data_IF_616832344631
#
_entry.id   IF_616832344631
#
_cell.length_a   1.000
_cell.length_b   1.000
_cell.length_c   1.000
_cell.angle_alpha   90.00
_cell.angle_beta   90.00
_cell.angle_gamma   90.00
#
_symmetry.space_group_name_H-M   'P 1'
#
loop_
_entity.id
_entity.type
_entity.pdbx_description
1 polymer ?
#
# COMPACT_ATOMS: atom_id res chain seq x y z
N UNK A 1 -44.95 -54.82 41.51
CA UNK A 1 -44.17 -54.12 40.55
C UNK A 1 -42.81 -53.75 40.55
N UNK A 2 -42.11 -54.17 40.14
CA UNK A 2 -40.35 -54.08 40.51
C UNK A 2 -39.69 -54.58 40.10
N UNK A 3 -39.65 -54.67 38.61
CA UNK A 3 -38.54 -55.13 37.43
C UNK A 3 -38.22 -54.28 36.31
N UNK A 4 -38.71 -53.32 36.16
CA UNK A 4 -37.87 -52.63 35.13
C UNK A 4 -36.94 -51.31 35.41
N UNK A 5 -36.87 -51.22 36.66
CA UNK A 5 -35.58 -50.22 37.00
C UNK A 5 -34.36 -50.79 36.69
N UNK A 6 -33.92 -52.09 36.91
CA UNK A 6 -32.70 -52.39 36.82
C UNK A 6 -31.95 -52.98 35.78
N UNK A 7 -32.63 -52.85 34.39
CA UNK A 7 -32.52 -53.54 33.01
C UNK A 7 -31.80 -51.62 32.62
N UNK A 8 -32.67 -51.05 33.12
CA UNK A 8 -31.99 -49.37 32.01
C UNK A 8 -30.40 -48.92 33.08
N UNK A 9 -29.80 -49.36 34.59
CA UNK A 9 -29.02 -49.38 34.94
C UNK A 9 -27.36 -50.18 34.23
N UNK A 10 -27.85 -51.20 34.37
CA UNK A 10 -26.74 -52.12 33.39
C UNK A 10 -26.55 -51.41 32.26
N UNK A 11 -27.69 -51.27 31.29
CA UNK A 11 -26.87 -50.99 30.04
C UNK A 11 -26.43 -49.37 30.13
N UNK A 12 -27.09 -48.51 30.96
CA UNK A 12 -25.69 -47.10 30.87
C UNK A 12 -24.80 -47.11 31.44
N UNK A 13 -24.05 -48.41 32.03
CA UNK A 13 -22.77 -48.83 32.76
C UNK A 13 -22.04 -49.14 31.21
N UNK A 14 -22.41 -50.72 30.82
CA UNK A 14 -21.87 -50.69 29.55
C UNK A 14 -21.46 -49.94 28.14
N UNK A 15 -22.74 -49.08 27.90
CA UNK A 15 -22.14 -47.44 27.00
C UNK A 15 -20.86 -46.82 27.59
N UNK A 16 -20.79 -46.57 28.99
CA UNK A 16 -19.54 -46.11 29.27
C UNK A 16 -18.26 -46.36 29.36
N UNK A 17 -18.37 -48.10 29.59
CA UNK A 17 -16.75 -48.21 29.61
C UNK A 17 -16.88 -48.34 28.10
N UNK A 18 -17.66 -48.85 26.99
CA UNK A 18 -17.21 -48.68 25.49
C UNK A 18 -16.53 -47.40 24.56
N UNK A 19 -17.29 -46.14 25.61
CA UNK A 19 -16.65 -44.68 24.92
C UNK A 19 -15.31 -44.78 25.80
N UNK A 20 -15.01 -44.87 26.60
CA UNK A 20 -13.67 -44.72 27.34
C UNK A 20 -12.59 -45.88 26.92
N UNK A 21 -12.84 -47.21 26.50
CA UNK A 21 -11.88 -48.06 25.42
C UNK A 21 -11.61 -46.85 24.27
N UNK A 22 -12.28 -46.44 23.19
CA UNK A 22 -12.33 -45.94 21.99
C UNK A 22 -11.61 -44.58 22.18
N UNK A 23 -11.58 -44.06 23.24
CA UNK A 23 -10.34 -42.83 23.62
C UNK A 23 -9.27 -43.35 24.02
N UNK A 24 -8.91 -43.84 24.62
CA UNK A 24 -7.68 -44.94 24.90
C UNK A 24 -6.82 -44.92 23.27
N UNK A 25 -7.11 -45.52 22.33
CA UNK A 25 -6.51 -45.77 21.28
C UNK A 25 -6.00 -44.67 20.26
N UNK A 26 -6.36 -43.27 20.70
CA UNK A 26 -5.74 -42.40 19.65
C UNK A 26 -4.68 -41.34 19.65
N UNK A 27 -3.90 -41.47 21.25
CA UNK A 27 -2.53 -41.27 21.98
C UNK A 27 -1.49 -41.30 21.20
N UNK A 28 -1.52 -42.47 20.03
CA UNK A 28 0.01 -43.12 19.25
C UNK A 28 0.63 -42.09 18.27
N UNK A 29 0.67 -40.65 18.21
CA UNK A 29 1.44 -40.19 16.89
C UNK A 29 2.16 -39.87 17.81
N UNK A 30 3.55 -40.40 18.36
CA UNK A 30 4.55 -39.39 19.47
C UNK A 30 5.73 -39.02 17.99
N UNK A 31 5.47 -37.88 17.49
CA UNK A 31 6.82 -37.27 17.35
C UNK A 31 7.39 -36.71 18.48
N UNK A 32 8.56 -38.02 18.48
CA UNK A 32 9.30 -37.13 19.59
C UNK A 32 9.92 -35.79 19.22
N UNK A 33 9.55 -34.71 20.69
CA UNK A 33 10.06 -33.18 20.62
C UNK A 33 11.52 -33.66 20.65
N UNK A 34 12.25 -33.73 20.01
CA UNK A 34 13.61 -33.03 20.02
C UNK A 34 13.47 -32.05 20.69
N UNK A 35 14.14 -32.08 22.40
CA UNK A 35 14.21 -30.65 23.20
C UNK A 35 14.92 -29.69 22.80
N UNK A 36 16.07 -29.55 22.07
CA UNK A 36 16.78 -28.71 21.91
C UNK A 36 17.00 -29.02 20.33
N UNK A 37 17.51 -27.70 19.74
CA UNK A 37 18.36 -27.74 18.10
C UNK A 37 19.30 -27.90 18.48
N UNK A 38 19.84 -29.07 17.70
CA UNK A 38 21.23 -29.73 17.95
C UNK A 38 21.88 -29.17 16.79
N UNK A 39 23.64 -28.26 16.92
CA UNK A 39 23.98 -27.71 15.61
C UNK A 39 24.46 -28.64 14.73
N UNK A 40 24.24 -29.04 13.40
CA UNK A 40 24.99 -29.36 12.21
C UNK A 40 26.52 -29.72 12.08
N UNK A 41 27.14 -30.70 12.38
CA UNK A 41 28.76 -30.06 11.89
C UNK A 41 28.78 -29.96 10.87
N UNK A 42 29.33 -28.66 10.17
CA UNK A 42 29.42 -28.15 8.93
C UNK A 42 30.15 -28.98 8.29
N UNK A 43 30.79 -30.18 8.56
CA UNK A 43 31.60 -31.54 7.08
C UNK A 43 30.73 -32.13 7.73
N UNK A 44 29.20 -32.14 7.78
CA UNK A 44 28.29 -33.34 7.93
C UNK A 44 27.68 -32.93 6.32
N UNK A 45 27.56 -32.11 5.81
CA UNK A 45 26.68 -31.10 4.78
C UNK A 45 27.72 -31.43 4.04
N UNK A 46 27.16 -31.97 2.79
CA UNK A 46 27.54 -32.11 1.36
C UNK A 46 27.71 -30.89 0.64
N UNK A 47 28.37 -30.90 -0.04
CA UNK A 47 28.47 -29.79 -1.49
C UNK A 47 28.34 -28.42 -0.86
N UNK A 48 29.18 -27.87 0.12
CA UNK A 48 29.73 -26.86 0.89
C UNK A 48 28.87 -25.80 1.38
N UNK A 49 27.33 -26.43 1.56
CA UNK A 49 26.27 -25.58 1.67
C UNK A 49 26.02 -24.71 3.03
N UNK A 50 27.73 -24.94 3.88
CA UNK A 50 27.13 -24.13 4.63
C UNK A 50 28.98 -23.58 5.13
N UNK A 51 29.63 -23.34 3.85
CA UNK A 51 30.56 -22.07 3.68
C UNK A 51 30.74 -20.79 4.11
N UNK A 52 31.22 -20.42 4.30
CA UNK A 52 30.62 -19.07 4.28
C UNK A 52 30.28 -18.73 2.90
N UNK A 53 28.87 -18.75 3.25
CA UNK A 53 27.93 -17.81 2.08
C UNK A 53 28.27 -16.14 2.54
N UNK A 54 29.13 -15.46 1.87
CA UNK A 54 28.64 -14.02 2.00
C UNK A 54 27.41 -13.85 2.51
N UNK A 55 27.12 -13.76 3.73
CA UNK A 55 25.47 -13.71 4.24
C UNK A 55 25.44 -12.84 3.59
N UNK A 56 23.62 -12.85 2.58
CA UNK A 56 23.23 -12.18 2.21
C UNK A 56 22.80 -11.05 3.09
N UNK A 57 23.34 -9.79 3.03
CA UNK A 57 23.23 -8.43 3.38
C UNK A 57 21.40 -9.00 4.15
N UNK A 58 21.66 -9.47 5.53
CA UNK A 58 20.09 -9.46 6.23
C UNK A 58 19.46 -8.38 5.54
N UNK A 59 18.69 -8.26 4.51
CA UNK A 59 17.40 -7.36 4.21
C UNK A 59 16.67 -7.63 5.67
N UNK A 60 16.70 -6.41 6.48
CA UNK A 60 16.08 -6.02 7.26
C UNK A 60 14.89 -6.88 7.11
N UNK A 61 13.98 -7.48 8.00
CA UNK A 61 12.65 -7.89 7.41
C UNK A 61 11.77 -6.32 6.97
N UNK A 62 12.65 -5.94 6.49
CA UNK A 62 12.17 -4.89 5.50
C UNK A 62 11.13 -4.40 5.16
N UNK A 63 10.03 -3.40 6.14
CA UNK A 63 9.48 -3.22 5.09
C UNK A 63 8.81 -2.89 3.78
N UNK A 64 7.81 -4.16 3.53
CA UNK A 64 7.70 -4.36 1.99
C UNK A 64 7.12 -2.65 1.45
N UNK A 65 8.02 -2.82 0.85
CA UNK A 65 7.55 -1.83 -0.50
C UNK A 65 7.32 -1.79 -1.24
N UNK A 66 6.47 -1.01 -2.29
CA UNK A 66 5.87 -0.71 -3.64
C UNK A 66 6.31 0.35 -4.27
N UNK A 67 6.88 0.07 -5.60
CA UNK A 67 6.89 1.19 -6.49
C UNK A 67 6.20 1.62 -7.10
N UNK A 68 5.83 3.20 -7.02
CA UNK A 68 5.01 3.97 -7.60
C UNK A 68 5.64 5.27 -8.12
N UNK A 69 5.00 5.58 -8.96
CA UNK A 69 4.87 6.50 -9.87
C UNK A 69 4.47 8.13 -9.47
N UNK A 70 4.87 9.27 -9.45
CA UNK A 70 4.36 10.69 -9.09
C UNK A 70 5.51 11.00 -10.18
N UNK A 71 4.51 12.75 -10.72
CA UNK A 71 4.78 13.02 -11.65
C UNK A 71 5.40 14.77 -11.52
N UNK A 72 6.71 14.90 -11.68
CA UNK A 72 7.09 16.44 -11.47
C UNK A 72 7.26 16.85 -12.82
N UNK A 73 7.49 18.32 -12.95
CA UNK A 73 7.40 19.26 -13.52
C UNK A 73 9.21 19.10 -14.20
N UNK A 74 9.23 19.28 -15.27
CA UNK A 74 10.65 19.14 -16.22
C UNK A 74 10.91 20.43 -16.69
N UNK A 75 12.52 20.82 -16.95
CA UNK A 75 12.85 21.62 -18.09
C UNK A 75 11.72 22.10 -18.62
N UNK A 76 11.45 21.51 -19.72
CA UNK A 76 10.38 21.44 -20.72
C UNK A 76 9.44 21.99 -20.30
N UNK A 77 8.98 22.42 -18.74
CA UNK A 77 7.42 22.77 -18.34
C UNK A 77 6.84 21.59 -18.66
N UNK A 78 7.06 20.53 -19.04
CA UNK A 78 6.20 19.10 -18.99
C UNK A 78 6.43 18.12 -18.09
N UNK A 79 5.23 17.31 -17.96
CA UNK A 79 5.37 16.27 -17.09
C UNK A 79 6.11 15.44 -16.62
N UNK A 80 7.32 14.82 -16.27
CA UNK A 80 7.94 13.71 -16.30
C UNK A 80 7.60 12.23 -15.26
N UNK A 81 7.36 11.68 -15.53
CA UNK A 81 7.66 10.38 -14.28
C UNK A 81 8.36 9.94 -13.66
N UNK A 82 8.62 10.12 -12.02
CA UNK A 82 9.84 9.74 -11.56
C UNK A 82 9.19 8.27 -10.69
N UNK A 83 10.15 7.32 -10.05
CA UNK A 83 10.12 6.34 -9.44
C UNK A 83 10.13 6.67 -7.77
N UNK A 84 9.24 6.32 -6.97
CA UNK A 84 9.99 6.41 -5.81
C UNK A 84 9.32 4.94 -4.65
N UNK A 85 9.48 4.38 -3.94
CA UNK A 85 9.20 3.38 -3.17
C UNK A 85 8.68 3.93 -1.88
N UNK A 86 7.02 3.69 -1.50
CA UNK A 86 6.54 3.75 -0.80
C UNK A 86 6.21 2.42 -0.03
N UNK A 87 5.73 2.62 1.41
CA UNK A 87 5.70 1.04 2.05
C UNK A 87 4.37 0.03 1.99
N UNK A 88 4.20 -1.08 1.65
CA UNK A 88 3.26 -1.98 0.83
C UNK A 88 2.26 -2.31 2.44
N UNK A 89 1.11 -2.20 1.71
CA UNK A 89 0.34 -2.09 0.52
C UNK A 89 0.33 -0.68 0.35
N UNK A 90 0.86 -0.08 -0.95
CA UNK A 90 0.83 1.31 -1.26
C UNK A 90 -0.60 1.91 -1.06
N UNK A 91 -1.03 2.98 -0.58
CA UNK A 91 -1.69 3.90 -0.55
C UNK A 91 -2.21 4.99 -1.79
N UNK A 92 -3.46 5.57 -2.18
CA UNK A 92 -3.35 7.06 -2.56
C UNK A 92 -2.83 8.12 -2.15
N UNK A 93 -2.99 7.92 -0.90
CA UNK A 93 -2.25 9.20 0.17
C UNK A 93 -0.73 8.57 0.02
N UNK A 94 -0.32 7.91 0.28
CA UNK A 94 1.26 7.78 0.52
C UNK A 94 1.55 8.06 -1.34
N UNK A 95 1.14 8.02 -2.03
CA UNK A 95 1.67 8.38 -3.23
C UNK A 95 1.50 9.79 -3.56
N UNK A 96 0.44 10.29 -3.02
CA UNK A 96 0.40 11.63 -3.30
C UNK A 96 1.28 12.50 -2.07
N UNK A 97 1.45 11.80 -1.15
CA UNK A 97 2.53 12.15 0.18
C UNK A 97 4.09 12.24 -0.82
N UNK A 98 4.27 11.36 -2.02
CA UNK A 98 5.76 11.29 -2.24
C UNK A 98 5.61 12.47 -3.23
N UNK A 99 4.78 13.36 -3.96
CA UNK A 99 3.79 14.03 -4.41
C UNK A 99 4.69 15.40 -3.52
N UNK A 100 3.75 15.62 -2.35
CA UNK A 100 3.74 16.90 -1.81
C UNK A 100 5.09 16.76 -0.71
N UNK A 101 5.85 15.63 -1.01
CA UNK A 101 7.49 15.83 -0.12
C UNK A 101 8.28 16.51 -1.22
N UNK A 102 8.12 16.27 -2.70
CA UNK A 102 8.59 17.63 -3.38
C UNK A 102 9.68 16.90 -4.37
N UNK A 103 10.62 17.05 -5.16
CA UNK A 103 11.87 16.46 -5.61
C UNK A 103 12.70 16.35 -4.38
N UNK A 104 13.59 15.29 -4.56
CA UNK A 104 14.87 14.94 -3.99
C UNK A 104 15.71 15.46 -4.54
N UNK A 105 17.04 16.27 -3.97
CA UNK A 105 18.18 16.73 -4.12
C UNK A 105 18.53 16.13 -5.60
N UNK A 106 18.94 14.90 -5.79
CA UNK A 106 18.62 14.82 -6.95
C UNK A 106 18.33 14.99 -8.18
N UNK A 107 16.82 14.87 -8.38
CA UNK A 107 15.75 14.86 -8.89
C UNK A 107 15.77 16.79 -9.48
N UNK A 108 16.26 17.40 -8.52
CA UNK A 108 16.69 19.24 -8.04
C UNK A 108 17.46 19.64 -9.01
N UNK A 109 18.99 18.72 -9.09
CA UNK A 109 19.99 18.90 -9.72
C UNK A 109 19.81 18.58 -11.20
N UNK A 110 19.14 18.13 -11.31
CA UNK A 110 18.17 18.15 -12.95
C UNK A 110 17.06 18.31 -13.43
N UNK A 111 16.93 19.68 -13.11
CA UNK A 111 16.14 20.53 -13.27
C UNK A 111 14.63 20.27 -12.83
N UNK A 112 13.66 19.07 -11.91
CA UNK A 112 12.71 18.88 -12.02
C UNK A 112 12.16 19.85 -10.83
N UNK A 113 11.15 19.86 -10.87
CA UNK A 113 10.45 20.85 -10.38
C UNK A 113 9.08 20.50 -9.65
N UNK A 114 8.51 20.77 -8.55
CA UNK A 114 7.27 20.21 -8.24
C UNK A 114 6.23 21.90 -7.12
N UNK A 115 5.60 22.50 -8.40
CA UNK A 115 4.93 23.72 -7.72
C UNK A 115 3.70 22.96 -6.91
N UNK A 116 3.23 21.68 -6.84
CA UNK A 116 2.38 21.13 -5.95
C UNK A 116 3.15 20.09 -4.47
N UNK A 117 4.47 20.52 -4.76
CA UNK A 117 4.86 20.40 -3.18
C UNK A 117 5.36 21.53 -2.08
N UNK A 118 4.64 22.67 -3.27
CA UNK A 118 4.90 23.89 -2.32
C UNK A 118 3.84 24.66 -1.30
N UNK A 119 2.84 23.63 -1.92
CA UNK A 119 1.21 23.57 -1.16
C UNK A 119 0.65 22.45 -0.63
N UNK A 120 1.55 21.14 -0.71
CA UNK A 120 1.38 20.56 0.36
C UNK A 120 1.38 20.36 1.95
N UNK A 121 1.34 19.42 2.65
CA UNK A 121 0.35 18.01 2.25
C UNK A 121 -0.99 18.63 1.77
N UNK A 122 -1.56 17.32 1.32
CA UNK A 122 -3.21 16.98 0.90
C UNK A 122 -3.85 16.83 1.51
N UNK A 123 -5.22 16.65 1.78
CA UNK A 123 -6.28 15.94 2.05
C UNK A 123 -6.75 14.72 1.08
N UNK A 124 -6.73 13.43 1.33
CA UNK A 124 -6.72 13.04 0.12
C UNK A 124 -8.23 12.04 0.83
N UNK A 125 -9.22 11.94 0.48
CA UNK A 125 -10.70 11.05 0.56
C UNK A 125 -10.30 9.69 0.20
N UNK A 126 -11.73 9.37 -0.15
CA UNK A 126 -12.19 7.93 -0.90
C UNK A 126 -12.18 7.80 -2.25
N UNK A 127 -12.06 7.05 -2.69
CA UNK A 127 -12.23 6.90 -4.01
C UNK A 127 -13.67 6.24 -4.22
N UNK A 128 -14.31 7.09 -4.92
CA UNK A 128 -15.67 6.69 -5.25
C UNK A 128 -16.25 6.96 -6.66
N UNK A 129 -16.47 5.62 -7.41
CA UNK A 129 -16.67 6.21 -8.94
C UNK A 129 -15.31 6.06 -9.87
N UNK A 130 -13.83 5.69 -9.51
CA UNK A 130 -13.02 6.22 -10.16
C UNK A 130 -12.75 7.72 -10.41
N UNK A 131 -13.22 8.13 -9.08
CA UNK A 131 -12.71 8.97 -8.76
C UNK A 131 -12.48 9.70 -7.27
N UNK A 132 -10.92 10.07 -6.86
CA UNK A 132 -10.55 10.78 -5.75
C UNK A 132 -11.32 12.17 -5.40
N UNK A 133 -11.45 12.31 -3.85
CA UNK A 133 -11.74 13.82 -4.06
C UNK A 133 -9.77 13.87 -2.95
N UNK A 134 -9.09 15.41 -3.65
CA UNK A 134 -8.25 15.95 -3.34
C UNK A 134 -8.18 17.07 -2.74
N UNK A 135 -7.67 17.71 -1.24
CA UNK A 135 -8.66 18.82 -0.40
C UNK A 135 -6.58 19.42 -0.06
N UNK A 136 -7.20 20.39 -1.34
CA UNK A 136 -5.72 21.10 -1.03
C UNK A 136 -6.03 22.43 0.06
N UNK A 137 -4.65 22.94 0.48
CA UNK A 137 -4.29 23.63 1.49
C UNK A 137 -5.08 25.06 0.83
N UNK A 138 -5.44 26.09 1.41
CA UNK A 138 -5.64 27.43 0.83
C UNK A 138 -4.94 28.19 0.47
N UNK A 139 -3.40 27.97 0.64
CA UNK A 139 -1.68 28.75 -0.07
C UNK A 139 -2.38 28.07 -1.65
N UNK A 140 -2.78 27.26 -1.61
CA UNK A 140 -3.00 26.88 -3.57
C UNK A 140 -3.97 28.25 -4.06
N UNK A 141 -4.13 28.51 -3.49
CA UNK A 141 -4.98 29.69 -4.40
C UNK A 141 -4.09 31.17 -4.35
N UNK A 142 -2.76 31.05 -4.13
CA UNK A 142 -2.15 32.33 -3.75
C UNK A 142 -0.91 31.24 -4.74
N UNK A 143 -0.80 30.49 -5.41
CA UNK A 143 -0.36 30.07 -6.58
C UNK A 143 -0.03 30.81 -7.96
N UNK A 144 0.55 31.06 -8.90
CA UNK A 144 0.62 32.09 -9.79
C UNK A 144 -0.44 30.82 -10.75
N UNK A 145 -1.28 31.19 -11.82
CA UNK A 145 -2.04 30.80 -12.60
C UNK A 145 -1.42 29.34 -13.15
N UNK A 146 -0.10 29.42 -13.99
CA UNK A 146 0.59 28.31 -14.37
C UNK A 146 0.86 27.48 -13.19
N UNK A 147 1.66 28.07 -12.19
CA UNK A 147 1.87 27.15 -11.35
C UNK A 147 0.49 26.34 -10.30
N UNK A 148 -0.49 26.98 -10.03
CA UNK A 148 -1.88 26.01 -10.19
C UNK A 148 -1.90 24.88 -11.18
N UNK A 149 -1.96 25.51 -12.45
CA UNK A 149 -2.07 24.02 -13.58
C UNK A 149 -1.54 23.34 -13.48
N UNK A 150 -0.07 23.61 -13.26
CA UNK A 150 1.11 22.36 -13.13
C UNK A 150 0.50 21.62 -11.82
N UNK A 151 0.27 22.60 -10.27
CA UNK A 151 0.29 21.54 -9.79
C UNK A 151 -0.91 20.65 -9.59
N UNK A 152 -2.02 21.33 -10.50
CA UNK A 152 -3.03 20.10 -10.65
C UNK A 152 -2.86 18.93 -11.34
N UNK A 153 -2.20 19.21 -12.61
CA UNK A 153 -1.68 18.29 -13.41
C UNK A 153 -0.94 17.36 -12.66
N UNK A 154 -0.25 17.74 -11.80
CA UNK A 154 1.15 16.73 -10.92
C UNK A 154 0.01 15.81 -10.48
N UNK A 155 -0.70 16.75 -9.84
CA UNK A 155 -2.07 15.67 -8.46
C UNK A 155 -2.55 14.61 -9.18
N UNK A 156 -3.40 15.19 -10.54
CA UNK A 156 -3.62 13.93 -11.19
C UNK A 156 -3.06 13.23 -12.15
N UNK A 157 -1.82 13.32 -12.59
CA UNK A 157 -1.24 12.01 -13.58
C UNK A 157 -0.66 11.77 -12.11
N UNK A 158 -0.71 11.80 -10.61
CA UNK A 158 0.14 11.02 -10.16
C UNK A 158 -0.93 10.14 -9.01
N UNK A 159 -2.37 10.66 -9.37
CA UNK A 159 -3.19 10.12 -8.46
C UNK A 159 -3.97 8.97 -9.36
N UNK A 160 -3.89 9.47 -11.06
CA UNK A 160 -4.55 8.39 -11.71
C UNK A 160 -3.46 7.37 -11.88
N UNK A 161 -1.98 7.33 -11.40
CA UNK A 161 -1.50 5.77 -11.42
C UNK A 161 -1.80 4.82 -10.15
N UNK A 162 -2.71 5.39 -9.51
CA UNK A 162 -2.87 4.22 -8.58
C UNK A 162 -4.72 3.22 -8.79
N UNK A 163 -4.65 2.07 -9.44
CA UNK A 163 -5.08 1.14 -9.64
C UNK A 163 -6.68 1.69 -9.39
N UNK A 164 -7.97 1.49 -10.08
CA UNK A 164 -9.24 2.17 -10.03
C UNK A 164 -9.22 3.76 -9.74
N UNK A 165 -8.40 4.38 -10.57
CA UNK A 165 -8.95 6.22 -9.89
C UNK A 165 -8.26 6.53 -11.25
N UNK A 166 -9.23 7.14 -12.00
CA UNK A 166 -9.52 7.72 -13.56
C UNK A 166 -9.56 9.50 -13.58
N UNK A 167 -10.06 9.97 -12.49
CA UNK A 167 -9.81 11.47 -12.38
C UNK A 167 -9.79 11.89 -10.44
N UNK A 168 -9.74 13.05 -10.70
CA UNK A 168 -9.46 13.80 -8.95
C UNK A 168 -10.65 14.57 -9.18
N UNK A 169 -11.16 15.29 -8.50
CA UNK A 169 -11.98 15.79 -7.66
C UNK A 169 -11.11 17.07 -6.94
N UNK A 170 -11.02 18.19 -6.96
CA UNK A 170 -10.30 19.11 -6.00
C UNK A 170 -11.57 19.53 -5.10
N UNK A 171 -10.95 19.90 -3.94
CA UNK A 171 -11.63 21.07 -2.97
C UNK A 171 -10.48 21.53 -2.36
N UNK A 172 -10.58 22.95 -1.98
CA UNK A 172 -9.73 23.85 -1.07
C UNK A 172 -10.28 24.09 0.06
N UNK A 173 -9.83 23.84 1.09
CA UNK A 173 -10.39 23.67 2.75
C UNK A 173 -11.56 23.40 3.08
N UNK A 174 -11.55 21.94 2.01
CA UNK A 174 -13.30 21.40 2.17
C UNK A 174 -13.81 22.02 1.54
N UNK A 175 -13.81 22.51 0.58
CA UNK A 175 -14.63 23.23 0.10
C UNK A 175 -14.51 22.79 -1.88
N UNK A 176 -15.72 22.43 -2.46
CA UNK A 176 -15.55 22.33 -4.11
C UNK A 176 -14.90 23.05 -4.56
N UNK A 177 -13.55 23.08 -5.20
CA UNK A 177 -12.96 24.28 -5.96
C UNK A 177 -13.13 23.75 -7.71
N UNK A 178 -12.56 25.05 -8.02
CA UNK A 178 -12.32 25.06 -9.70
C UNK A 178 -10.78 25.38 -9.91
N UNK A 179 -10.33 24.40 -10.36
CA UNK A 179 -8.72 24.58 -10.63
C UNK A 179 -8.59 24.37 -12.63
N UNK A 180 -7.53 25.37 -12.59
CA UNK A 180 -6.82 25.51 -14.25
C UNK A 180 -6.64 24.22 -15.14
N UNK A 181 -7.52 23.93 -16.14
CA UNK A 181 -6.89 22.77 -17.07
C UNK A 181 -5.88 23.68 -17.61
N UNK A 182 -5.23 22.42 -18.64
CA UNK A 182 -4.12 22.39 -19.41
C UNK A 182 -4.05 23.34 -20.77
N UNK A 183 -5.54 24.23 -20.60
CA UNK A 183 -5.77 25.12 -21.49
C UNK A 183 -5.78 26.00 -20.69
N UNK A 184 -6.00 26.54 -19.87
CA UNK A 184 -6.17 27.36 -18.51
C UNK A 184 -7.64 27.76 -18.61
N UNK A 185 -8.53 26.94 -18.64
CA UNK A 185 -9.67 26.56 -18.38
C UNK A 185 -9.91 26.21 -17.08
N UNK A 186 -11.23 26.57 -16.80
CA UNK A 186 -11.40 26.29 -14.81
C UNK A 186 -12.72 24.95 -15.02
N UNK A 187 -12.17 24.16 -14.63
CA UNK A 187 -13.01 22.82 -14.41
C UNK A 187 -14.34 22.83 -12.88
N UNK A 188 -15.54 22.29 -13.32
CA UNK A 188 -16.14 21.96 -12.20
C UNK A 188 -16.73 20.49 -12.10
N UNK A 189 -15.87 19.77 -12.81
CA UNK A 189 -16.02 18.23 -12.63
C UNK A 189 -14.75 17.82 -12.31
N UNK A 190 -14.54 16.34 -12.43
CA UNK A 190 -13.67 16.00 -12.15
C UNK A 190 -12.53 16.10 -12.72
N UNK A 191 -11.49 16.09 -12.59
CA UNK A 191 -10.05 16.55 -13.79
C UNK A 191 -9.67 15.18 -14.03
N UNK A 192 -9.47 14.62 -15.20
CA UNK A 192 -8.52 13.53 -15.79
C UNK A 192 -7.37 13.93 -16.51
N UNK A 193 -6.55 13.25 -17.06
CA UNK A 193 -5.15 13.00 -17.75
C UNK A 193 -5.71 14.36 -18.97
N UNK A 194 -6.56 13.96 -19.81
CA UNK A 194 -6.95 14.31 -20.50
C UNK A 194 -7.12 16.07 -20.78
N UNK A 195 -7.63 15.99 -19.26
CA UNK A 195 -7.75 17.64 -19.25
C UNK A 195 -6.72 18.32 -19.10
N UNK A 196 -5.06 17.90 -19.08
CA UNK A 196 -3.94 18.33 -19.05
C UNK A 196 -2.97 17.92 -19.73
N UNK A 197 -3.34 17.20 -21.14
CA UNK A 197 -2.81 16.54 -22.33
C UNK A 197 -1.75 17.02 -23.01
N UNK A 198 -1.87 18.64 -23.00
CA UNK A 198 -0.81 19.35 -23.51
C UNK A 198 0.55 19.22 -22.51
N UNK A 199 0.43 19.03 -21.07
CA UNK A 199 1.32 18.71 -20.53
C UNK A 199 2.48 17.50 -19.90
N UNK A 200 1.62 16.48 -20.62
CA UNK A 200 2.16 15.23 -20.96
C UNK A 200 3.71 15.31 -21.61
N UNK A 201 4.54 14.99 -20.85
CA UNK A 201 5.77 14.59 -21.45
C UNK A 201 6.46 12.98 -22.11
#
# INVERSE_FOLDING_TARGET
MGHRRGRRLVRAAATLVGVAAVCAGLASCGVGAESAPQPLDPKAVPYGLLGPTSSPKTSDPGLLTARVTVYMEGDSGRLVPVRRDVAWPATISAILGQLAAGPTAGESSHGLVSPASSVGPFGVGAVHGGVVAVDLPVSFESLGGQDQQVAAAQIVFTATTFTGVSGVRFLVGGQAAQVPTGDGSLTRGPSTRGDYAALEG
#
